data_IF_524913157588
#
_entry.id   IF_524913157588
#
_cell.length_a   1.000
_cell.length_b   1.000
_cell.length_c   1.000
_cell.angle_alpha   90.00
_cell.angle_beta   90.00
_cell.angle_gamma   90.00
#
_symmetry.space_group_name_H-M   'P 1'
#
loop_
_entity.id
_entity.type
_entity.pdbx_description
1 polymer ?
#
# COMPACT_ATOMS: atom_id res chain seq x y z
N UNK A 1 0.81 -13.36 -13.96
CA UNK A 1 0.81 -12.69 -12.21
C UNK A 1 1.96 -12.53 -11.81
N UNK A 2 2.23 -11.85 -10.70
CA UNK A 2 3.84 -11.68 -9.96
C UNK A 2 3.53 -13.27 -8.96
N UNK A 3 3.95 -13.71 -9.60
CA UNK A 3 4.77 -14.97 -8.25
C UNK A 3 4.89 -14.55 -7.11
N UNK A 4 4.16 -15.49 -5.76
CA UNK A 4 4.35 -15.10 -4.56
C UNK A 4 3.24 -13.56 -4.06
N UNK A 5 2.53 -13.33 -4.63
CA UNK A 5 1.94 -12.34 -4.53
C UNK A 5 0.44 -12.58 -4.17
N UNK A 6 -0.25 -12.13 -3.13
CA UNK A 6 -1.17 -12.43 -2.86
C UNK A 6 -2.51 -11.61 -3.88
N UNK A 7 -3.03 -12.39 -4.90
CA UNK A 7 -4.04 -12.03 -6.26
C UNK A 7 -4.81 -12.63 -5.60
N UNK A 8 -6.20 -11.43 -5.43
CA UNK A 8 -7.60 -11.73 -5.27
C UNK A 8 -8.68 -10.47 -6.15
N UNK A 9 -9.95 -11.14 -6.46
CA UNK A 9 -10.46 -10.76 -7.70
C UNK A 9 -11.69 -9.94 -6.99
N UNK A 10 -11.71 -10.28 -5.75
CA UNK A 10 -13.19 -10.01 -4.57
C UNK A 10 -12.45 -9.24 -3.39
N UNK A 11 -13.61 -7.90 -3.90
CA UNK A 11 -13.13 -6.95 -2.28
C UNK A 11 -13.17 -7.40 -1.18
N UNK A 12 -14.65 -7.98 -0.85
CA UNK A 12 -14.09 -8.85 0.65
C UNK A 12 -13.13 -9.71 0.75
N UNK A 13 -12.53 -10.50 0.14
CA UNK A 13 -11.25 -11.33 0.52
C UNK A 13 -10.36 -10.24 0.36
N UNK A 14 -9.85 -8.98 -0.62
CA UNK A 14 -9.18 -8.06 -0.33
C UNK A 14 -8.91 -7.40 0.86
N UNK A 15 -9.87 -7.05 1.64
CA UNK A 15 -9.86 -6.65 2.97
C UNK A 15 -9.33 -7.25 3.64
N UNK A 16 -8.93 -9.29 3.59
CA UNK A 16 -8.51 -9.84 4.68
C UNK A 16 -6.85 -9.91 4.21
N UNK A 17 -6.38 -9.65 2.61
CA UNK A 17 -5.40 -9.82 2.70
C UNK A 17 -4.15 -8.72 3.79
N UNK A 18 -3.26 -9.10 4.70
CA UNK A 18 -2.36 -8.97 5.27
C UNK A 18 -0.92 -9.32 5.16
N UNK A 19 -0.81 -9.67 3.79
CA UNK A 19 0.74 -10.01 3.17
C UNK A 19 1.40 -8.66 2.64
N UNK A 20 1.50 -7.36 2.95
CA UNK A 20 1.80 -6.12 2.45
C UNK A 20 3.18 -6.35 2.39
N UNK A 21 3.98 -6.77 3.12
CA UNK A 21 5.68 -6.85 3.77
C UNK A 21 5.93 -8.12 2.47
N UNK A 22 5.49 -9.16 2.40
CA UNK A 22 5.66 -10.22 1.71
C UNK A 22 5.86 -10.19 -0.09
N UNK A 23 4.11 -9.79 0.05
CA UNK A 23 3.69 -8.87 -1.32
C UNK A 23 4.79 -8.34 -2.31
N UNK A 24 4.92 -7.27 -1.29
CA UNK A 24 6.34 -5.93 -1.70
C UNK A 24 7.16 -6.60 -1.90
N UNK A 25 8.35 -7.43 -0.90
CA UNK A 25 9.19 -8.32 -1.47
C UNK A 25 8.84 -8.99 -2.70
N UNK A 26 8.11 -9.74 -2.76
CA UNK A 26 7.60 -10.78 -4.57
C UNK A 26 7.81 -9.68 -5.47
N UNK A 27 7.46 -8.60 -5.29
CA UNK A 27 6.79 -7.35 -6.30
C UNK A 27 8.19 -6.62 -6.65
N UNK A 28 9.14 -6.19 -5.81
CA UNK A 28 10.39 -5.56 -5.85
C UNK A 28 11.34 -6.77 -6.46
N UNK A 29 11.13 -8.16 -6.74
CA UNK A 29 11.93 -8.86 -6.72
C UNK A 29 11.78 -8.92 -8.46
N UNK A 30 10.41 -8.94 -8.89
CA UNK A 30 9.97 -9.14 -10.17
C UNK A 30 10.34 -7.61 -10.87
N UNK A 31 10.18 -6.77 -10.11
CA UNK A 31 10.68 -4.96 -10.80
C UNK A 31 11.26 -3.81 -10.20
N UNK A 32 12.18 -3.51 -10.28
CA UNK A 32 12.67 -2.71 -10.08
C UNK A 32 12.39 -0.81 -9.83
N UNK A 33 11.38 -0.94 -10.83
CA UNK A 33 10.46 0.17 -11.42
C UNK A 33 9.10 -0.09 -10.78
N UNK A 34 8.81 0.17 -9.63
CA UNK A 34 7.02 -0.09 -8.87
C UNK A 34 7.65 0.43 -7.57
N UNK A 35 6.31 0.92 -7.30
CA UNK A 35 5.85 1.44 -6.13
C UNK A 35 6.24 0.68 -4.85
N UNK A 36 6.54 -0.61 -4.96
CA UNK A 36 6.57 -1.57 -4.03
C UNK A 36 8.19 -1.60 -4.09
N UNK A 37 8.89 -1.61 -4.90
CA UNK A 37 10.64 -1.66 -4.84
C UNK A 37 10.75 0.08 -4.06
N UNK A 38 10.22 0.96 -4.41
CA UNK A 38 10.31 2.38 -3.67
C UNK A 38 10.43 2.19 -2.20
N UNK A 39 9.26 1.64 -1.55
CA UNK A 39 8.96 1.25 -0.46
C UNK A 39 10.45 0.76 0.02
N UNK A 40 11.01 -0.36 -0.54
CA UNK A 40 11.71 -1.23 -0.14
C UNK A 40 13.51 -0.44 0.23
N UNK A 41 13.59 0.49 -0.43
CA UNK A 41 14.64 1.39 -0.47
C UNK A 41 14.84 2.46 0.35
N UNK A 42 13.36 2.72 1.14
CA UNK A 42 13.17 3.66 2.17
C UNK A 42 13.19 2.88 3.71
N UNK A 43 14.55 3.32 4.03
CA UNK A 43 14.92 2.76 5.67
C UNK A 43 14.30 4.37 6.45
N UNK A 44 13.42 3.66 7.67
CA UNK A 44 13.07 4.42 9.04
C UNK A 44 13.81 4.59 9.89
N UNK A 45 13.92 5.78 10.37
CA UNK A 45 14.74 6.19 11.77
C UNK A 45 15.19 5.30 12.77
N UNK A 46 14.26 3.96 12.53
CA UNK A 46 14.93 2.94 14.00
C UNK A 46 15.47 1.74 12.62
N UNK A 47 15.75 2.15 12.01
CA UNK A 47 16.97 1.30 10.76
C UNK A 47 15.92 0.21 9.92
N UNK A 48 14.44 0.23 10.58
CA UNK A 48 13.48 -0.37 9.59
C UNK A 48 13.25 -0.11 7.97
N UNK A 49 13.68 -1.31 6.81
CA UNK A 49 12.87 -0.82 6.09
C UNK A 49 11.51 -1.09 5.67
N UNK A 50 10.62 -0.21 4.53
CA UNK A 50 9.26 0.33 4.34
C UNK A 50 9.32 -1.23 3.98
N UNK A 51 7.83 -1.06 3.74
CA UNK A 51 7.24 -1.96 2.53
C UNK A 51 6.00 -0.95 2.07
N UNK A 52 5.32 -1.86 0.98
CA UNK A 52 3.88 -1.32 0.73
C UNK A 52 2.74 -2.35 0.92
N UNK A 53 1.69 -1.05 1.63
CA UNK A 53 0.76 -2.36 2.47
C UNK A 53 -0.17 -2.91 2.03
N UNK A 54 -0.75 -4.01 2.15
CA UNK A 54 -1.87 -4.79 1.32
C UNK A 54 -3.42 -4.14 1.87
N UNK A 55 -4.73 -4.46 0.71
CA UNK A 55 -5.70 -3.47 1.22
C UNK A 55 -5.87 -3.97 2.54
N UNK A 56 -5.87 -5.46 3.10
CA UNK A 56 -6.17 -5.04 4.67
C UNK A 56 -5.46 -4.30 5.52
N UNK A 57 -4.18 -3.85 5.68
CA UNK A 57 -3.43 -2.93 6.23
C UNK A 57 -4.16 -1.96 6.09
N UNK A 58 -4.19 -1.38 4.80
CA UNK A 58 -4.95 -0.05 4.48
C UNK A 58 -6.20 0.01 5.13
N UNK A 59 -7.21 -1.08 5.16
CA UNK A 59 -8.33 -0.85 6.21
C UNK A 59 -8.21 -0.52 7.54
N UNK A 60 -7.37 -1.02 8.33
CA UNK A 60 -6.76 -0.87 9.83
C UNK A 60 -6.10 0.59 9.55
N UNK A 61 -5.43 1.05 8.87
CA UNK A 61 -4.59 2.40 9.00
C UNK A 61 -5.57 3.70 8.43
N UNK A 62 -6.66 3.11 8.25
CA UNK A 62 -8.32 4.11 7.84
C UNK A 62 -9.03 4.29 8.93
N UNK A 63 -9.01 3.05 9.39
CA UNK A 63 -10.26 2.74 10.78
C UNK A 63 -9.31 3.30 11.98
N UNK A 64 -7.93 3.45 12.04
CA UNK A 64 -7.10 4.20 12.98
C UNK A 64 -6.73 5.43 12.46
N UNK A 65 -7.63 6.78 11.72
CA UNK A 65 -7.03 7.21 10.73
C UNK A 65 -6.83 8.59 11.43
N UNK A 66 -7.85 8.83 12.58
CA UNK A 66 -7.45 10.20 13.28
C UNK A 66 -6.63 10.35 14.27
N UNK A 67 -6.22 8.89 14.64
CA UNK A 67 -5.09 9.09 15.98
C UNK A 67 -3.74 9.13 14.69
N UNK A 68 -3.43 8.69 14.18
CA UNK A 68 -2.37 8.23 13.21
C UNK A 68 -1.99 9.84 12.43
N UNK A 69 -3.26 10.37 11.95
CA UNK A 69 -2.88 11.77 11.85
C UNK A 69 -2.63 12.80 12.81
N UNK A 70 -3.00 12.46 13.99
CA UNK A 70 -2.69 13.44 15.43
C UNK A 70 -1.13 13.40 15.23
N UNK A 71 -0.72 11.88 15.49
CA UNK A 71 0.36 11.61 15.61
C UNK A 71 1.32 12.23 14.77
N UNK A 72 0.99 12.17 12.92
CA UNK A 72 1.57 12.71 12.28
C UNK A 72 1.89 14.50 12.78
N UNK A 73 1.00 14.99 12.52
CA UNK A 73 0.93 16.31 12.92
C UNK A 73 2.11 16.80 14.06
N UNK A 74 2.47 15.61 15.11
CA UNK A 74 3.37 16.18 16.25
C UNK A 74 4.73 15.76 15.78
N UNK A 75 4.78 15.32 14.16
CA UNK A 75 6.33 15.20 13.85
C UNK A 75 6.01 16.07 12.72
N UNK A 76 5.49 16.93 12.23
CA UNK A 76 5.16 17.63 11.30
C UNK A 76 5.25 16.75 9.72
N UNK A 77 4.68 16.09 9.88
CA UNK A 77 4.17 14.65 8.90
C UNK A 77 3.05 15.32 8.25
N UNK A 78 3.03 14.84 7.18
CA UNK A 78 1.80 14.71 6.13
C UNK A 78 0.67 14.43 6.77
N UNK A 79 -0.55 14.52 7.12
CA UNK A 79 -1.78 13.68 6.76
C UNK A 79 -2.08 12.78 5.94
N UNK A 80 -2.72 11.32 6.49
CA UNK A 80 -2.87 10.53 5.52
C UNK A 80 -3.92 10.98 3.78
N UNK A 81 -5.19 11.70 5.10
CA UNK A 81 -6.11 12.33 4.10
C UNK A 81 -5.97 13.80 3.34
N UNK A 82 -4.95 14.12 3.55
CA UNK A 82 -4.02 15.31 2.85
C UNK A 82 -3.22 14.60 2.30
N UNK A 83 -2.60 14.06 1.72
CA UNK A 83 -1.70 13.51 1.01
C UNK A 83 -1.93 12.71 -0.38
N UNK A 84 -3.13 12.28 -0.16
CA UNK A 84 -3.89 11.77 -1.74
C UNK A 84 -4.86 11.65 -1.64
N UNK A 85 -6.02 11.20 -2.78
CA UNK A 85 -7.14 10.65 -2.62
C UNK A 85 -7.27 9.27 -2.49
N UNK A 86 -5.90 8.52 -3.32
CA UNK A 86 -5.88 6.92 -3.31
C UNK A 86 -4.79 6.68 -3.61
N UNK A 87 -4.37 5.35 -2.84
CA UNK A 87 -2.90 4.84 -2.55
C UNK A 87 -2.77 3.57 -2.83
N UNK A 88 -1.67 3.23 -3.89
CA UNK A 88 -1.20 1.82 -4.15
C UNK A 88 -1.43 0.88 -2.89
N UNK A 89 -1.80 0.04 -3.54
CA UNK A 89 -1.86 -1.26 -2.22
C UNK A 89 -0.82 -2.55 -3.08
N UNK A 90 -0.25 -3.47 -2.10
CA UNK A 90 0.42 -4.68 -2.53
C UNK A 90 -0.71 -5.94 -3.26
N UNK A 91 -1.72 -5.68 -2.84
CA UNK A 91 -2.70 -6.55 -3.50
C UNK A 91 -3.30 -6.30 -4.85
N UNK A 92 -2.69 -7.78 -5.54
CA UNK A 92 -3.02 -7.90 -6.58
C UNK A 92 -4.35 -8.45 -6.82
N UNK A 93 -5.19 -7.85 -8.43
CA UNK A 93 -6.11 -8.38 -8.80
C UNK A 93 -5.96 -8.89 -10.04
N UNK A 94 -5.27 -8.68 -10.70
CA UNK A 94 -4.89 -9.20 -11.55
C UNK A 94 -3.39 -9.48 -12.13
N UNK A 95 -3.06 -9.50 -13.92
CA UNK A 95 -1.65 -9.89 -13.82
C UNK A 95 -1.64 -8.04 -14.44
N UNK A 96 -2.69 -7.36 -14.73
CA UNK A 96 -2.13 -5.72 -14.86
C UNK A 96 -2.27 -4.77 -14.10
N UNK A 97 -3.40 -5.05 -12.73
CA UNK A 97 -4.01 -4.51 -12.35
C UNK A 97 -3.49 -5.09 -10.71
N UNK A 98 -3.57 -3.55 -10.17
CA UNK A 98 -3.59 -4.42 -8.65
C UNK A 98 -4.52 -3.61 -7.84
N UNK A 99 -5.14 -3.65 -6.51
CA UNK A 99 -6.23 -2.83 -5.92
C UNK A 99 -5.42 -1.68 -5.06
N UNK A 100 -6.55 -0.94 -5.34
CA UNK A 100 -6.18 0.58 -4.19
C UNK A 100 -7.06 0.81 -3.35
N UNK A 101 -7.08 1.80 -2.49
CA UNK A 101 -7.79 2.35 -1.59
C UNK A 101 -7.71 4.34 -1.06
N UNK A 102 -8.58 4.27 -1.55
CA UNK A 102 -9.25 5.67 -0.71
C UNK A 102 -8.90 6.06 0.13
N UNK A 103 -8.60 7.66 1.23
CA UNK A 103 -8.09 7.80 2.41
C UNK A 103 -10.06 7.36 3.12
N UNK A 104 -10.58 7.59 2.46
CA UNK A 104 -12.59 7.03 2.77
C UNK A 104 -12.63 6.01 3.17
N UNK A 105 -11.93 4.90 2.76
CA UNK A 105 -11.89 3.40 3.26
C UNK A 105 -12.91 2.53 2.12
N UNK A 106 -12.83 3.28 1.00
CA UNK A 106 -12.72 2.49 -0.62
C UNK A 106 -11.78 1.41 -1.27
N UNK A 107 -11.93 0.40 -1.30
CA UNK A 107 -11.11 -0.42 -2.51
C UNK A 107 -11.60 -0.40 -3.11
N UNK A 108 -10.95 -0.41 -4.45
CA UNK A 108 -11.55 -0.84 -5.80
C UNK A 108 -9.97 -0.77 -6.24
N UNK A 109 -10.21 -0.93 -7.72
CA UNK A 109 -9.37 -0.99 -8.87
C UNK A 109 -9.66 -0.60 -10.32
N UNK A 110 -8.56 0.29 -10.76
CA UNK A 110 -9.37 1.15 -11.91
C UNK A 110 -9.38 0.49 -13.05
N UNK A 111 -10.48 0.84 -13.92
CA UNK A 111 -10.71 0.24 -15.00
C UNK A 111 -9.85 0.27 -15.90
N UNK A 112 -9.31 1.18 -16.42
CA UNK A 112 -8.45 1.55 -17.81
C UNK A 112 -7.07 2.39 -16.93
N UNK A 113 -6.64 1.46 -16.15
CA UNK A 113 -5.20 2.01 -15.12
C UNK A 113 -4.51 0.69 -14.74
N UNK A 114 -3.19 0.84 -14.96
CA UNK A 114 -2.27 -0.71 -15.14
C UNK A 114 -1.70 -0.49 -13.70
N UNK A 115 -0.60 -1.43 -13.50
CA UNK A 115 -0.13 -0.84 -12.21
C UNK A 115 1.31 -0.11 -12.78
N UNK A 116 1.70 0.92 -11.93
CA UNK A 116 2.87 1.29 -12.36
C UNK A 116 2.48 3.22 -12.56
N UNK A 117 1.25 3.42 -12.91
CA UNK A 117 1.04 4.30 -13.54
C UNK A 117 1.33 5.34 -12.26
N UNK A 118 1.83 6.65 -12.44
CA UNK A 118 2.56 7.66 -11.45
C UNK A 118 1.10 8.40 -11.09
N UNK A 119 -0.17 7.77 -11.13
CA UNK A 119 -1.13 8.84 -10.77
C UNK A 119 -1.71 8.94 -9.33
N UNK A 120 -1.06 7.15 -8.31
CA UNK A 120 -1.84 6.89 -6.93
C UNK A 120 -0.18 7.25 -6.30
N UNK A 121 -0.52 7.77 -5.15
CA UNK A 121 0.42 7.88 -4.05
C UNK A 121 0.81 6.41 -3.41
N UNK A 122 1.94 6.84 -2.87
CA UNK A 122 2.66 5.69 -1.80
C UNK A 122 2.42 6.41 -0.87
N UNK A 123 2.11 5.48 0.40
CA UNK A 123 2.57 5.58 1.52
C UNK A 123 3.48 4.39 1.97
N UNK A 124 5.36 4.94 2.50
CA UNK A 124 5.76 3.82 3.48
C UNK A 124 5.24 3.01 4.68
N UNK A 125 5.21 1.33 4.70
CA UNK A 125 5.33 1.34 6.50
C UNK A 125 5.98 0.87 6.55
N UNK A 126 6.34 0.28 7.97
CA UNK A 126 7.58 -0.77 8.69
C UNK A 126 6.62 -1.13 9.34
N UNK A 127 6.93 -3.06 9.59
CA UNK A 127 6.44 -3.97 10.20
C UNK A 127 6.96 -3.59 11.69
N UNK A 128 6.19 -3.47 13.17
CA UNK A 128 6.83 -3.75 14.12
C UNK A 128 7.70 -4.84 14.36
N UNK A 129 8.89 -4.64 15.21
CA UNK A 129 9.64 -6.17 15.34
C UNK A 129 9.21 -6.81 16.66
#
# INVERSE_FOLDING_TARGET
>A
MIQGVTTITSSNEAKKDFNGFQNTQSIAEYTHASAAYECTVTQFKNGQMGYLASVGEWMEIINNLDEINKCMSLIDGLDIDKGATSYWTSTQYNYEKAWLVTYNGNEFYPNDERKGVSFYAIRVISQLI
#
